data_IF_976914059111
#
_entry.id   IF_976914059111
#
_cell.length_a   1.000
_cell.length_b   1.000
_cell.length_c   1.000
_cell.angle_alpha   90.00
_cell.angle_beta   90.00
_cell.angle_gamma   90.00
#
_symmetry.space_group_name_H-M   'P 1'
#
loop_
_entity.id
_entity.type
_entity.pdbx_description
1 polymer ?
#
# COMPACT_ATOMS: atom_id res chain seq x y z
N UNK A 1 -43.15 34.28 -20.50
CA UNK A 1 -43.29 32.49 -20.04
C UNK A 1 -41.70 31.82 -21.24
N UNK A 2 -41.79 31.31 -22.36
CA UNK A 2 -41.16 30.96 -22.90
C UNK A 2 -39.88 31.21 -23.16
N UNK A 3 -39.32 32.53 -23.03
CA UNK A 3 -37.69 33.42 -22.74
C UNK A 3 -37.24 32.54 -21.43
N UNK A 4 -38.06 32.22 -20.36
CA UNK A 4 -37.36 32.48 -18.86
C UNK A 4 -37.08 30.94 -18.98
N UNK A 5 -37.91 30.00 -19.66
CA UNK A 5 -38.03 28.35 -19.54
C UNK A 5 -36.53 28.32 -20.14
N UNK A 6 -36.04 29.34 -21.54
CA UNK A 6 -35.29 28.89 -22.48
C UNK A 6 -33.70 28.86 -21.74
N UNK A 7 -33.59 29.81 -20.75
CA UNK A 7 -32.89 30.44 -20.15
C UNK A 7 -32.39 29.49 -18.48
N UNK A 8 -33.52 29.03 -18.70
CA UNK A 8 -33.51 27.82 -16.94
C UNK A 8 -32.65 26.73 -17.79
N UNK A 9 -33.15 26.51 -18.77
CA UNK A 9 -32.81 25.15 -19.39
C UNK A 9 -31.36 25.35 -19.73
N UNK A 10 -30.93 26.05 -20.47
CA UNK A 10 -28.63 26.72 -20.62
C UNK A 10 -28.59 26.42 -19.68
N UNK A 11 -28.67 27.06 -18.33
CA UNK A 11 -27.95 26.77 -16.93
C UNK A 11 -27.81 25.90 -16.62
N UNK A 12 -29.18 24.90 -16.48
CA UNK A 12 -29.42 23.58 -16.06
C UNK A 12 -27.94 22.56 -16.89
N UNK A 13 -28.03 22.74 -18.57
CA UNK A 13 -27.00 22.56 -19.15
C UNK A 13 -25.44 22.53 -18.93
N UNK A 14 -25.62 23.34 -18.85
CA UNK A 14 -24.12 24.20 -18.07
C UNK A 14 -23.64 23.79 -16.64
N UNK A 15 -24.44 23.73 -16.08
CA UNK A 15 -24.56 22.92 -14.64
C UNK A 15 -23.93 21.32 -14.78
N UNK A 16 -24.88 20.61 -15.48
CA UNK A 16 -24.40 19.34 -16.01
C UNK A 16 -23.11 19.15 -16.67
N UNK A 17 -22.84 20.03 -17.42
CA UNK A 17 -21.63 19.57 -18.02
C UNK A 17 -20.24 20.19 -17.09
N UNK A 18 -20.44 20.82 -16.10
CA UNK A 18 -19.47 21.22 -15.01
C UNK A 18 -19.62 20.00 -14.31
N UNK A 19 -20.57 19.50 -13.79
CA UNK A 19 -20.31 17.87 -12.92
C UNK A 19 -19.85 17.03 -13.79
N UNK A 20 -20.38 16.91 -14.81
CA UNK A 20 -19.68 16.06 -15.64
C UNK A 20 -18.02 16.19 -15.61
N UNK A 21 -17.71 17.06 -15.93
CA UNK A 21 -16.27 17.89 -16.08
C UNK A 21 -15.28 17.46 -14.29
N UNK A 22 -15.87 17.12 -13.29
CA UNK A 22 -15.43 17.26 -12.16
C UNK A 22 -15.53 15.67 -11.96
N UNK A 23 -16.61 15.16 -12.46
CA UNK A 23 -16.57 13.56 -12.17
C UNK A 23 -15.53 12.77 -13.07
N UNK A 24 -15.40 13.48 -14.19
CA UNK A 24 -14.14 12.97 -14.85
C UNK A 24 -12.95 13.09 -14.95
N UNK A 25 -12.70 14.28 -13.93
CA UNK A 25 -11.01 14.65 -13.28
C UNK A 25 -11.26 13.59 -12.04
N UNK A 26 -12.07 13.44 -11.68
CA UNK A 26 -12.13 12.04 -9.99
C UNK A 26 -11.69 11.14 -10.78
N UNK A 27 -12.41 10.63 -11.89
CA UNK A 27 -12.34 9.02 -12.78
C UNK A 27 -10.46 8.84 -13.02
N UNK A 28 -9.80 10.33 -14.10
CA UNK A 28 -9.23 10.30 -14.28
C UNK A 28 -7.98 10.04 -13.30
N UNK A 29 -8.14 10.70 -12.19
CA UNK A 29 -7.36 11.00 -11.12
C UNK A 29 -6.94 9.33 -10.16
N UNK A 30 -8.02 8.44 -10.78
CA UNK A 30 -7.79 7.61 -9.99
C UNK A 30 -7.70 6.35 -11.33
N UNK A 31 -7.49 6.79 -12.16
CA UNK A 31 -6.78 5.61 -13.45
C UNK A 31 -5.39 5.93 -13.28
N UNK A 32 -4.75 7.01 -13.02
CA UNK A 32 -3.19 7.78 -12.66
C UNK A 32 -2.63 7.45 -11.74
N UNK A 33 -3.57 6.46 -10.84
CA UNK A 33 -3.09 5.60 -9.78
C UNK A 33 -2.37 4.29 -10.01
N UNK A 34 -3.09 4.04 -11.30
CA UNK A 34 -2.49 2.57 -11.84
C UNK A 34 -0.90 2.84 -12.20
N UNK A 35 0.00 2.32 -11.03
CA UNK A 35 1.48 2.89 -10.86
C UNK A 35 1.77 1.94 -12.76
N UNK A 36 2.43 2.48 -13.51
CA UNK A 36 3.07 1.64 -14.10
C UNK A 36 4.16 0.62 -13.84
N UNK A 37 3.64 -0.52 -12.76
CA UNK A 37 4.96 -1.09 -12.06
C UNK A 37 4.34 -2.91 -13.24
N UNK A 38 5.68 -3.59 -13.33
CA UNK A 38 5.94 -4.80 -13.86
C UNK A 38 6.66 -5.35 -12.79
N UNK A 39 6.23 -6.94 -12.82
CA UNK A 39 6.30 -7.73 -11.79
C UNK A 39 7.21 -8.70 -12.40
N UNK A 40 8.49 -8.90 -12.06
CA UNK A 40 9.96 -10.19 -12.30
C UNK A 40 9.53 -11.11 -11.41
N UNK A 41 9.19 -12.31 -11.79
CA UNK A 41 9.07 -13.21 -10.69
C UNK A 41 10.54 -14.02 -11.13
N UNK A 42 11.13 -14.58 -10.03
CA UNK A 42 12.32 -15.64 -10.56
C UNK A 42 11.81 -17.05 -9.30
N UNK A 43 12.31 -18.17 -10.06
CA UNK A 43 11.45 -19.46 -9.97
C UNK A 43 12.10 -19.88 -8.82
N UNK A 44 13.42 -19.01 -8.29
CA UNK A 44 14.79 -19.69 -7.26
C UNK A 44 15.13 -18.60 -6.61
N UNK A 45 15.63 -18.36 -5.17
CA UNK A 45 16.29 -17.48 -4.36
C UNK A 45 17.52 -16.80 -5.04
N UNK A 46 17.01 -16.34 -5.92
CA UNK A 46 18.34 -16.07 -6.77
C UNK A 46 19.12 -14.61 -5.98
N UNK A 47 18.53 -13.58 -5.15
CA UNK A 47 18.92 -12.66 -4.94
C UNK A 47 18.96 -12.60 -3.49
N UNK A 48 20.19 -12.40 -2.45
CA UNK A 48 19.58 -11.52 -1.30
C UNK A 48 19.26 -10.35 -0.92
N UNK A 49 18.17 -10.11 0.01
CA UNK A 49 18.33 -8.42 0.10
C UNK A 49 19.10 -7.18 0.45
N UNK A 50 20.43 -7.72 0.42
CA UNK A 50 21.19 -7.58 0.45
C UNK A 50 22.01 -7.09 -0.95
N UNK A 51 21.91 -7.72 -1.89
CA UNK A 51 22.47 -7.88 -3.02
C UNK A 51 21.04 -6.82 -3.76
N UNK A 52 19.84 -6.81 -3.42
CA UNK A 52 18.10 -5.77 -3.63
C UNK A 52 18.89 -4.55 -3.24
N UNK A 53 19.58 -4.50 -2.14
CA UNK A 53 19.94 -2.55 -1.67
C UNK A 53 20.72 -2.29 -1.99
N UNK A 54 21.66 -3.14 -2.73
CA UNK A 54 23.11 -2.58 -3.41
C UNK A 54 22.64 -2.08 -5.02
N UNK A 55 21.79 -3.33 -5.97
CA UNK A 55 21.42 -2.83 -7.09
C UNK A 55 20.52 -1.17 -6.61
N UNK A 56 19.62 -1.63 -5.63
CA UNK A 56 19.07 0.03 -5.27
C UNK A 56 19.99 1.31 -4.79
N UNK A 57 20.95 1.52 -4.69
CA UNK A 57 22.08 2.01 -4.30
C UNK A 57 22.84 2.40 -5.90
N UNK A 58 22.95 1.79 -6.44
CA UNK A 58 23.96 1.86 -7.47
C UNK A 58 22.56 2.30 -9.25
N UNK A 59 20.77 2.53 -8.33
CA UNK A 59 20.14 2.74 -9.50
C UNK A 59 19.88 4.17 -9.25
N UNK A 60 19.98 5.03 -7.53
CA UNK A 60 20.04 5.85 -7.17
C UNK A 60 21.04 6.72 -8.14
N UNK A 61 22.00 6.45 -8.26
CA UNK A 61 23.26 7.34 -8.89
C UNK A 61 23.14 7.89 -10.53
N UNK A 62 22.24 6.89 -11.25
CA UNK A 62 21.92 6.82 -12.18
C UNK A 62 21.35 8.53 -13.03
N UNK A 63 20.99 9.27 -13.99
CA UNK A 63 20.81 10.38 -14.57
C UNK A 63 19.16 9.93 -14.32
N UNK A 64 18.65 8.80 -14.52
CA UNK A 64 17.09 8.56 -14.68
C UNK A 64 17.14 7.14 -13.75
N UNK A 65 17.02 7.14 -12.64
CA UNK A 65 17.10 6.15 -11.61
C UNK A 65 15.64 5.35 -11.86
N UNK A 66 15.61 4.29 -11.67
CA UNK A 66 14.10 3.09 -11.64
C UNK A 66 13.75 3.03 -10.42
N UNK A 67 13.06 3.39 -9.76
CA UNK A 67 12.34 2.88 -8.65
C UNK A 67 12.09 1.15 -8.41
N UNK A 68 12.57 0.10 -7.82
CA UNK A 68 12.19 -1.00 -7.53
C UNK A 68 12.37 -2.06 -6.49
N UNK A 69 11.84 -3.08 -6.06
CA UNK A 69 11.42 -3.03 -4.70
C UNK A 69 11.37 -4.73 -4.73
N UNK A 70 12.38 -5.15 -3.87
CA UNK A 70 12.20 -6.85 -3.94
C UNK A 70 11.00 -7.25 -2.71
N UNK A 71 10.50 -8.15 -3.18
CA UNK A 71 9.72 -8.90 -2.10
C UNK A 71 9.33 -10.39 -2.57
N UNK A 72 9.21 -10.97 -1.20
CA UNK A 72 9.07 -12.36 -1.19
C UNK A 72 7.60 -12.35 -0.14
N UNK A 73 6.81 -13.34 -0.48
CA UNK A 73 5.62 -14.04 0.78
C UNK A 73 5.80 -15.66 1.33
N UNK A 74 5.63 -15.35 2.72
CA UNK A 74 5.44 -16.70 3.49
C UNK A 74 4.03 -17.00 3.69
N UNK A 75 3.70 -17.93 3.31
CA UNK A 75 2.29 -18.51 3.60
C UNK A 75 1.95 -19.26 5.14
N UNK A 76 1.14 -18.84 5.61
CA UNK A 76 0.84 -19.16 7.17
C UNK A 76 1.62 -19.02 8.16
N UNK A 77 2.27 -18.11 8.25
CA UNK A 77 3.11 -17.48 9.33
C UNK A 77 1.97 -17.37 10.33
N UNK A 78 3.11 -17.67 11.46
CA UNK A 78 2.38 -17.75 13.51
C UNK A 78 2.78 -16.20 13.66
N UNK A 79 1.78 -15.23 13.90
CA UNK A 79 1.94 -14.15 14.33
C UNK A 79 1.12 -13.74 15.89
N UNK A 80 1.83 -13.35 16.63
CA UNK A 80 1.81 -13.05 18.16
C UNK A 80 1.60 -11.66 18.35
N UNK A 81 0.24 -11.79 19.27
CA UNK A 81 0.09 -10.42 20.50
C UNK A 81 0.24 -11.01 21.73
N UNK A 82 1.73 -10.30 22.27
CA UNK A 82 1.78 -10.97 23.97
C UNK A 82 1.06 -10.34 24.57
N UNK A 83 0.58 -8.63 24.35
CA UNK A 83 -0.69 -8.45 25.58
C UNK A 83 -1.75 -9.08 25.66
N UNK A 84 -2.28 -9.20 24.46
CA UNK A 84 -3.53 -10.06 24.56
C UNK A 84 -3.45 -11.35 24.54
N UNK A 85 -2.55 -12.26 24.33
CA UNK A 85 -2.04 -13.65 24.15
C UNK A 85 -2.69 -14.27 23.04
N UNK A 86 -3.28 -13.58 21.85
CA UNK A 86 -3.89 -14.10 21.07
C UNK A 86 -2.29 -14.35 19.58
N UNK A 87 -2.85 -15.38 18.93
CA UNK A 87 -1.89 -16.03 17.84
C UNK A 87 -2.91 -16.21 16.92
N UNK A 88 -2.13 -15.95 15.31
CA UNK A 88 -3.23 -15.86 14.47
C UNK A 88 -1.80 -16.64 13.17
N UNK A 89 -2.52 -17.30 12.55
CA UNK A 89 -1.79 -17.40 11.35
C UNK A 89 -2.32 -16.55 9.90
N UNK A 90 -0.79 -15.97 9.37
CA UNK A 90 -1.07 -14.90 8.31
C UNK A 90 -0.24 -15.16 7.66
N UNK A 91 -0.60 -14.58 6.37
CA UNK A 91 0.86 -14.41 5.13
C UNK A 91 1.27 -13.51 5.65
N UNK A 92 2.61 -13.33 5.21
CA UNK A 92 3.27 -12.30 5.74
C UNK A 92 4.05 -11.95 3.88
N UNK A 93 4.10 -10.85 3.41
CA UNK A 93 4.96 -10.42 2.47
C UNK A 93 6.17 -9.86 3.31
N UNK A 94 7.58 -9.78 3.17
CA UNK A 94 8.70 -9.26 3.37
C UNK A 94 9.24 -8.65 1.96
N UNK A 95 9.23 -7.16 1.92
CA UNK A 95 10.05 -6.20 1.51
C UNK A 95 11.50 -5.18 1.12
N UNK A 96 12.02 -5.41 0.62
CA UNK A 96 13.06 -4.51 0.53
C UNK A 96 13.09 -3.44 -0.13
N UNK A 97 12.82 -2.38 0.27
CA UNK A 97 13.13 -1.20 -0.51
C UNK A 97 11.30 -0.37 -0.62
N UNK A 98 10.59 0.33 -1.65
CA UNK A 98 9.54 1.27 -1.08
C UNK A 98 8.58 0.14 -1.20
N UNK A 99 8.27 0.01 0.03
CA UNK A 99 6.66 -0.36 -0.02
C UNK A 99 5.42 -0.21 -0.55
N UNK A 100 5.55 1.01 -0.66
CA UNK A 100 4.34 1.73 -2.59
C UNK A 100 4.30 0.82 -3.31
N UNK A 101 5.46 -0.03 -3.60
CA UNK A 101 5.23 -0.48 -5.18
C UNK A 101 4.93 -1.81 -4.74
N UNK A 102 4.67 -2.42 -3.54
CA UNK A 102 3.85 -3.67 -3.15
C UNK A 102 2.75 -3.56 -2.57
N UNK A 103 2.33 -3.04 -1.58
CA UNK A 103 1.25 -2.92 -0.88
C UNK A 103 0.34 -1.52 -1.03
N UNK A 104 -0.94 -1.45 -1.38
CA UNK A 104 -1.48 -0.26 -0.87
C UNK A 104 -1.89 0.36 0.39
N UNK A 105 -1.36 1.93 1.01
CA UNK A 105 -1.88 2.00 2.38
C UNK A 105 -0.89 2.88 2.42
N UNK A 106 -0.45 3.28 4.20
CA UNK A 106 0.89 3.51 4.54
C UNK A 106 2.00 3.31 4.01
N UNK A 107 3.15 4.22 3.70
CA UNK A 107 4.42 3.81 3.10
C UNK A 107 5.56 3.70 4.55
N UNK A 108 5.88 2.20 4.46
CA UNK A 108 7.03 2.04 5.46
C UNK A 108 8.52 2.44 4.70
N UNK A 109 9.13 3.17 5.71
CA UNK A 109 10.22 3.84 4.95
C UNK A 109 11.17 2.89 5.25
N UNK A 110 12.62 2.94 3.89
CA UNK A 110 13.42 1.94 3.67
C UNK A 110 14.40 1.27 4.83
N UNK A 111 14.67 2.76 5.83
CA UNK A 111 15.28 2.23 7.10
C UNK A 111 14.50 1.61 8.64
N UNK A 112 13.35 1.76 8.02
CA UNK A 112 12.22 1.02 9.28
C UNK A 112 12.21 -0.55 9.52
N UNK A 113 13.16 -0.92 9.80
CA UNK A 113 13.37 -2.54 10.09
C UNK A 113 12.45 -3.20 10.97
N UNK A 114 12.19 -2.02 11.42
CA UNK A 114 10.90 -2.84 12.47
C UNK A 114 9.53 -2.59 12.53
N UNK A 115 8.84 -1.37 11.32
CA UNK A 115 8.15 -1.43 10.95
C UNK A 115 6.86 -2.72 10.01
N UNK A 116 6.19 -2.62 10.65
CA UNK A 116 5.24 -3.56 9.38
C UNK A 116 3.76 -3.11 8.92
N UNK A 117 3.00 -3.19 8.39
CA UNK A 117 1.42 -3.15 7.93
C UNK A 117 0.34 -4.16 7.94
N UNK A 118 -0.17 -4.21 8.58
CA UNK A 118 -1.29 -5.44 9.03
C UNK A 118 -2.39 -4.87 8.17
N UNK A 119 -3.16 -5.42 7.60
CA UNK A 119 -4.66 -5.99 7.19
C UNK A 119 -5.16 -5.84 7.89
N UNK A 120 -6.86 -5.49 7.97
CA UNK A 120 -7.89 -5.14 8.56
C UNK A 120 -8.31 -6.48 9.76
N UNK A 121 -8.11 -7.78 8.93
CA UNK A 121 -8.88 -8.68 9.24
C UNK A 121 -7.87 -9.03 10.50
N UNK A 122 -6.85 -8.87 10.29
CA UNK A 122 -5.13 -9.63 10.92
C UNK A 122 -5.15 -8.32 12.11
N UNK A 123 -5.59 -7.04 12.11
CA UNK A 123 -5.36 -6.28 13.31
C UNK A 123 -7.26 -6.85 13.89
N UNK A 124 -7.99 -6.70 13.67
CA UNK A 124 -9.03 -7.16 14.51
C UNK A 124 -8.78 -8.65 14.88
N UNK A 125 -8.42 -9.84 14.36
CA UNK A 125 -8.27 -10.93 15.11
C UNK A 125 -7.32 -10.61 16.09
N UNK A 126 -6.21 -10.39 15.76
CA UNK A 126 -5.47 -10.28 17.14
C UNK A 126 -5.54 -8.80 18.23
N UNK A 127 -6.17 -8.04 18.15
CA UNK A 127 -6.25 -6.87 18.77
C UNK A 127 -7.61 -6.45 19.32
N UNK A 128 -8.77 -7.42 18.81
CA UNK A 128 -10.21 -6.85 18.94
C UNK A 128 -10.28 -5.51 18.37
N UNK A 129 -9.66 -4.66 17.52
CA UNK A 129 -9.50 -3.34 16.93
C UNK A 129 -8.90 -3.25 15.53
N UNK A 130 -9.13 -2.12 15.07
CA UNK A 130 -7.98 -1.36 13.83
C UNK A 130 -7.72 -0.31 14.34
N UNK A 131 -8.08 0.27 15.36
CA UNK A 131 -6.41 1.29 16.03
C UNK A 131 -5.65 0.81 17.03
N UNK A 132 -4.64 0.31 16.16
CA UNK A 132 -3.44 -1.09 16.69
C UNK A 132 -2.14 0.02 15.80
N UNK A 133 -2.55 1.34 15.23
CA UNK A 133 -0.91 1.99 14.82
C UNK A 133 -0.29 2.08 16.57
N UNK A 134 1.22 2.00 15.79
CA UNK A 134 2.13 2.00 17.01
C UNK A 134 1.99 0.57 18.16
N UNK A 135 1.10 -0.37 17.98
CA UNK A 135 0.96 -1.50 19.27
C UNK A 135 2.19 -2.51 18.46
N UNK A 136 3.03 -3.48 19.08
CA UNK A 136 3.47 -4.33 18.77
C UNK A 136 3.03 -5.68 18.48
N UNK A 137 3.83 -6.43 17.65
CA UNK A 137 3.54 -8.13 17.18
C UNK A 137 4.27 -8.68 17.05
N UNK A 138 4.80 -10.00 17.28
CA UNK A 138 5.54 -10.65 17.60
C UNK A 138 6.02 -12.06 16.19
N UNK A 139 6.81 -11.82 15.59
CA UNK A 139 7.02 -13.14 14.33
C UNK A 139 8.48 -13.32 14.41
N UNK A 140 8.56 -14.64 14.49
CA UNK A 140 9.90 -15.15 14.40
C UNK A 140 10.99 -15.01 15.91
N UNK A 141 10.34 -14.71 16.75
CA UNK A 141 11.35 -13.82 18.03
C UNK A 141 10.97 -12.62 17.80
N UNK A 142 11.00 -11.93 17.06
CA UNK A 142 11.43 -10.31 16.67
C UNK A 142 10.23 -9.56 17.13
N UNK A 143 10.23 -8.02 17.70
CA UNK A 143 8.98 -6.68 17.81
C UNK A 143 9.35 -6.45 16.60
N UNK A 144 7.69 -6.38 15.63
CA UNK A 144 7.36 -5.43 14.78
C UNK A 144 6.59 -4.50 15.53
N UNK A 145 6.71 -3.42 15.11
CA UNK A 145 5.58 -2.39 15.02
C UNK A 145 4.78 -1.90 14.64
N UNK A 146 3.80 -2.13 14.20
CA UNK A 146 2.49 -1.34 13.47
C UNK A 146 2.60 -0.19 13.36
N UNK A 147 2.47 0.30 11.67
CA UNK A 147 2.97 1.77 11.16
C UNK A 147 1.73 1.63 10.48
N UNK A 148 0.68 1.11 9.82
CA UNK A 148 -0.34 1.43 9.68
C UNK A 148 -1.56 -0.26 8.88
N UNK A 149 -2.35 0.24 8.54
CA UNK A 149 -3.43 -0.61 8.19
C UNK A 149 -3.52 -0.47 6.64
N UNK A 150 -3.12 -2.05 6.30
CA UNK A 150 -3.25 -2.25 4.15
C UNK A 150 -4.46 -2.95 4.44
N UNK A 151 -5.23 -1.98 2.74
CA UNK A 151 -5.97 -2.05 2.61
C UNK A 151 -6.10 -3.91 1.78
N UNK A 152 -6.67 -4.64 1.30
CA UNK A 152 -6.59 -5.62 0.80
C UNK A 152 -7.36 -5.39 -0.42
#
# INVERSE_FOLDING_TARGET
MKRIFSHVIKIALVLAMIICWVLSIGYTNRLTSVKNTFNIYFDKEEYLPADIYKMQQEEKDKDNPLAFTGWYEKEKQSILNNNFNRTIESNIIFICGNSYLVAEGPVLFEDDIKGCLIDEETAYKLFGSNDVIGNTIIYDNREFIIRGIHRA
#
